data_IF_836864610654
#
_entry.id   IF_836864610654
#
_cell.length_a   1.000
_cell.length_b   1.000
_cell.length_c   1.000
_cell.angle_alpha   90.00
_cell.angle_beta   90.00
_cell.angle_gamma   90.00
#
_symmetry.space_group_name_H-M   'P 1'
#
loop_
_entity.id
_entity.type
_entity.pdbx_description
1 polymer ?
#
# COMPACT_ATOMS: atom_id res chain seq x y z
N UNK A 1 -17.99 -46.97 -16.54
CA UNK A 1 -18.57 -46.19 -16.87
C UNK A 1 -18.27 -44.82 -16.15
N UNK A 2 -18.71 -45.13 -14.77
CA UNK A 2 -18.95 -43.93 -13.68
C UNK A 2 -17.18 -43.74 -13.22
N UNK A 3 -16.50 -44.37 -13.27
CA UNK A 3 -14.92 -43.96 -13.19
C UNK A 3 -14.57 -42.36 -14.50
N UNK A 4 -14.62 -42.45 -15.63
CA UNK A 4 -14.28 -41.82 -16.29
C UNK A 4 -15.78 -40.01 -15.74
N UNK A 5 -15.90 -40.61 -15.36
CA UNK A 5 -17.19 -39.39 -14.92
C UNK A 5 -16.58 -38.83 -13.96
N UNK A 6 -15.99 -39.30 -12.95
CA UNK A 6 -15.40 -38.91 -12.04
C UNK A 6 -13.46 -38.33 -11.82
N UNK A 7 -13.30 -39.14 -12.81
CA UNK A 7 -11.94 -38.26 -13.11
C UNK A 7 -12.07 -37.32 -14.01
N UNK A 8 -12.79 -37.03 -15.05
CA UNK A 8 -13.29 -35.54 -15.61
C UNK A 8 -14.07 -34.62 -14.54
N UNK A 9 -14.85 -35.08 -13.61
CA UNK A 9 -15.37 -33.78 -12.23
C UNK A 9 -14.17 -33.59 -11.36
N UNK A 10 -13.16 -34.52 -11.20
CA UNK A 10 -11.98 -34.46 -10.52
C UNK A 10 -11.05 -33.76 -11.50
N UNK A 11 -10.73 -33.26 -12.10
CA UNK A 11 -10.36 -32.70 -13.27
C UNK A 11 -10.63 -31.28 -13.71
N UNK A 12 -11.58 -30.95 -13.52
CA UNK A 12 -12.77 -29.82 -13.48
C UNK A 12 -12.22 -29.31 -12.02
N UNK A 13 -12.52 -29.95 -11.32
CA UNK A 13 -12.55 -28.80 -9.65
C UNK A 13 -10.83 -28.86 -9.83
N UNK A 14 -9.92 -29.68 -10.00
CA UNK A 14 -8.46 -29.22 -9.94
C UNK A 14 -8.27 -28.04 -10.90
N UNK A 15 -8.36 -27.85 -11.87
CA UNK A 15 -8.31 -26.86 -12.87
C UNK A 15 -9.08 -25.75 -12.62
N UNK A 16 -10.12 -25.63 -12.02
CA UNK A 16 -10.67 -24.75 -11.10
C UNK A 16 -10.15 -23.56 -9.72
N UNK A 17 -9.38 -25.18 -9.07
CA UNK A 17 -8.91 -24.74 -7.76
C UNK A 17 -7.44 -23.86 -8.32
N UNK A 18 -7.27 -24.14 -9.43
CA UNK A 18 -5.24 -23.91 -10.21
C UNK A 18 -5.19 -22.48 -10.45
N UNK A 19 -6.76 -22.51 -11.03
CA UNK A 19 -7.53 -20.73 -11.93
C UNK A 19 -7.62 -19.65 -10.68
N UNK A 20 -8.28 -20.50 -10.00
CA UNK A 20 -8.40 -19.44 -8.57
C UNK A 20 -7.70 -18.98 -7.84
N UNK A 21 -6.39 -19.97 -7.77
CA UNK A 21 -4.86 -19.91 -6.80
C UNK A 21 -4.16 -18.77 -8.18
N UNK A 22 -3.85 -18.83 -9.64
CA UNK A 22 -3.22 -18.13 -9.77
C UNK A 22 -3.96 -16.86 -9.66
N UNK A 23 -4.90 -16.87 -9.91
CA UNK A 23 -6.24 -15.41 -9.96
C UNK A 23 -5.63 -14.87 -9.22
N UNK A 24 -5.24 -15.44 -7.35
CA UNK A 24 -5.57 -14.78 -6.22
C UNK A 24 -3.88 -14.23 -6.24
N UNK A 25 -2.68 -15.25 -6.03
CA UNK A 25 -1.61 -14.65 -6.48
C UNK A 25 -1.37 -13.37 -7.20
N UNK A 26 -2.35 -13.35 -8.46
CA UNK A 26 -1.77 -12.43 -9.60
C UNK A 26 -2.39 -11.32 -8.56
N UNK A 27 -3.53 -11.04 -8.13
CA UNK A 27 -4.32 -9.98 -6.89
C UNK A 27 -3.20 -9.67 -5.93
N UNK A 28 -2.62 -10.19 -5.54
CA UNK A 28 -2.15 -10.09 -3.68
C UNK A 28 -0.30 -9.33 -4.47
N UNK A 29 0.46 -9.95 -5.87
CA UNK A 29 1.25 -9.51 -6.26
C UNK A 29 1.30 -8.22 -6.87
N UNK A 30 0.11 -7.46 -7.27
CA UNK A 30 -0.16 -6.65 -8.15
C UNK A 30 -0.73 -5.64 -6.85
N UNK A 31 -1.35 -5.60 -5.56
CA UNK A 31 -1.33 -4.93 -4.48
C UNK A 31 0.03 -4.61 -4.22
N UNK A 32 0.88 -5.77 -3.94
CA UNK A 32 1.83 -5.28 -3.37
C UNK A 32 3.34 -4.69 -4.30
N UNK A 33 2.92 -4.71 -5.58
CA UNK A 33 3.63 -3.70 -6.51
C UNK A 33 3.13 -2.61 -6.04
N UNK A 34 1.80 -2.21 -6.18
CA UNK A 34 1.11 -0.84 -5.93
C UNK A 34 1.79 -0.42 -4.62
N UNK A 35 1.78 -1.15 -3.73
CA UNK A 35 2.05 -0.43 -2.19
C UNK A 35 3.52 -0.38 -2.34
N UNK A 36 4.28 -1.41 -2.75
CA UNK A 36 5.94 -0.96 -2.79
C UNK A 36 5.76 0.38 -3.66
N UNK A 37 5.42 0.45 -4.83
CA UNK A 37 5.55 1.48 -5.62
C UNK A 37 4.86 2.90 -5.06
N UNK A 38 3.95 2.81 -3.62
CA UNK A 38 3.40 4.19 -3.15
C UNK A 38 4.77 4.71 -2.02
N UNK A 39 5.24 3.63 -1.77
CA UNK A 39 6.70 3.61 -0.58
C UNK A 39 7.76 4.20 -1.06
N UNK A 40 8.26 3.15 -2.32
CA UNK A 40 10.07 3.26 -2.43
C UNK A 40 9.97 4.12 -3.86
N UNK A 41 8.85 4.28 -4.77
CA UNK A 41 9.08 5.40 -5.92
C UNK A 41 9.25 6.69 -4.99
N UNK A 42 8.66 7.55 -3.97
CA UNK A 42 9.03 9.15 -3.54
C UNK A 42 9.94 8.50 -3.14
N UNK A 43 10.70 7.37 -2.27
CA UNK A 43 11.70 7.69 -1.87
C UNK A 43 13.48 7.51 -2.87
N UNK A 44 13.03 6.74 -3.75
CA UNK A 44 14.27 7.32 -4.60
C UNK A 44 14.01 8.34 -5.56
N UNK A 45 13.14 8.65 -5.48
CA UNK A 45 13.13 10.16 -6.76
C UNK A 45 13.44 11.28 -5.63
N UNK A 46 13.26 11.03 -4.54
CA UNK A 46 13.97 12.27 -3.61
C UNK A 46 15.45 11.90 -2.67
N UNK A 47 15.59 10.62 -2.40
CA UNK A 47 16.68 10.28 -1.35
C UNK A 47 18.27 9.51 -2.54
N UNK A 48 17.62 9.24 -3.75
CA UNK A 48 18.46 8.21 -4.54
C UNK A 48 18.79 7.05 -3.85
N UNK A 49 19.40 6.18 -5.01
CA UNK A 49 19.50 4.72 -4.08
C UNK A 49 20.98 4.57 -2.93
N UNK A 50 20.77 5.71 -2.49
CA UNK A 50 21.41 5.72 -0.77
C UNK A 50 20.71 5.23 0.21
N UNK A 51 20.69 3.90 0.22
CA UNK A 51 20.08 3.00 1.82
C UNK A 51 20.04 3.70 3.29
N UNK A 52 21.25 4.46 3.39
CA UNK A 52 21.82 5.10 4.87
C UNK A 52 20.93 6.45 4.99
N UNK A 53 20.44 6.89 3.72
CA UNK A 53 19.43 7.82 3.92
C UNK A 53 18.16 7.52 3.92
N UNK A 54 17.69 6.23 3.50
CA UNK A 54 16.61 5.59 3.74
C UNK A 54 16.31 5.01 5.63
N UNK A 55 17.04 4.55 5.91
CA UNK A 55 17.00 4.34 7.23
C UNK A 55 17.30 5.56 7.91
N UNK A 56 18.22 6.30 7.60
CA UNK A 56 17.58 7.89 8.43
C UNK A 56 16.73 8.02 7.97
N UNK A 57 15.98 8.31 7.24
CA UNK A 57 14.49 9.04 7.49
C UNK A 57 13.39 8.11 7.86
N UNK A 58 13.58 7.04 8.33
CA UNK A 58 12.51 6.06 8.97
C UNK A 58 12.93 6.13 10.51
N UNK A 59 13.68 6.99 10.80
CA UNK A 59 14.26 7.12 12.03
C UNK A 59 14.05 8.13 12.81
N UNK A 60 13.90 7.77 13.94
CA UNK A 60 12.76 8.73 15.17
C UNK A 60 12.83 10.29 15.02
N UNK A 61 14.31 10.80 14.85
CA UNK A 61 14.77 11.91 14.80
C UNK A 61 15.59 12.13 13.39
N UNK A 62 15.89 11.44 12.40
CA UNK A 62 16.20 11.41 11.17
C UNK A 62 15.92 12.60 10.18
N UNK A 63 14.68 12.75 10.38
CA UNK A 63 13.89 13.64 9.03
C UNK A 63 14.39 15.24 9.59
N UNK A 64 15.40 15.25 8.83
CA UNK A 64 16.11 16.55 8.62
C UNK A 64 15.59 17.92 7.99
N UNK A 65 15.06 17.21 6.53
CA UNK A 65 14.27 18.00 5.72
C UNK A 65 12.27 18.23 5.87
N UNK A 66 11.90 19.29 5.36
CA UNK A 66 10.21 19.06 4.96
C UNK A 66 9.95 18.24 4.12
N UNK A 67 11.20 17.36 3.14
CA UNK A 67 10.74 16.59 1.97
C UNK A 67 10.61 14.80 2.98
N UNK A 68 11.67 15.12 3.69
CA UNK A 68 11.90 13.60 4.20
C UNK A 68 10.49 13.05 5.55
N UNK A 69 9.83 14.50 5.89
CA UNK A 69 8.72 14.49 6.83
C UNK A 69 7.69 13.86 6.02
N UNK A 70 7.56 14.83 4.56
CA UNK A 70 6.60 14.48 3.92
C UNK A 70 6.57 13.21 3.46
N UNK A 71 7.91 12.24 3.14
CA UNK A 71 7.88 11.04 2.79
C UNK A 71 7.80 9.76 4.09
N UNK A 72 7.72 10.14 5.11
CA UNK A 72 6.98 9.60 5.75
C UNK A 72 5.40 9.64 6.05
N UNK A 73 5.02 10.66 5.98
CA UNK A 73 3.83 10.83 6.42
C UNK A 73 2.81 10.39 5.39
N UNK A 74 3.68 10.34 3.95
CA UNK A 74 2.95 9.55 3.03
C UNK A 74 2.82 8.02 2.97
N UNK A 75 3.97 7.53 3.35
CA UNK A 75 4.24 6.60 3.30
C UNK A 75 3.86 5.69 4.74
N UNK A 76 3.78 5.93 5.59
CA UNK A 76 2.57 5.67 6.75
C UNK A 76 0.92 5.77 6.12
N UNK A 77 0.91 7.03 6.24
CA UNK A 77 -0.67 6.90 6.01
C UNK A 77 -1.28 6.24 4.57
N UNK A 78 -0.15 5.63 3.38
CA UNK A 78 -0.84 4.86 2.40
C UNK A 78 -0.53 3.08 2.87
N UNK A 79 0.36 2.94 4.26
CA UNK A 79 0.63 1.28 4.96
C UNK A 79 -0.97 1.16 5.75
N UNK A 80 -1.49 2.65 6.47
CA UNK A 80 -2.29 2.16 7.35
C UNK A 80 -3.63 2.74 6.86
N UNK A 81 -3.58 3.26 5.45
CA UNK A 81 -5.03 3.14 4.42
C UNK A 81 -5.17 1.63 3.84
N UNK A 82 -4.53 0.82 3.70
CA UNK A 82 -4.23 -0.08 3.02
C UNK A 82 -4.58 -1.12 4.50
N UNK A 83 -4.37 -1.05 5.32
CA UNK A 83 -4.40 -1.84 6.06
C UNK A 83 -5.61 -1.77 6.81
N UNK A 84 -6.66 -0.17 7.00
CA UNK A 84 -7.91 0.10 7.57
C UNK A 84 -8.95 -0.25 5.62
N UNK A 85 -8.54 -0.79 4.38
CA UNK A 85 -8.98 -1.10 3.68
C UNK A 85 -9.16 -3.00 3.85
N UNK A 86 -8.32 -3.39 4.68
CA UNK A 86 -8.61 -4.72 4.61
C UNK A 86 -10.04 -5.23 5.83
N UNK A 87 -10.58 -3.80 6.51
CA UNK A 87 -11.19 -4.25 7.51
C UNK A 87 -12.96 -4.45 6.81
N UNK A 88 -13.69 -3.78 5.77
CA UNK A 88 -14.99 -4.08 5.10
C UNK A 88 -15.07 -5.32 4.27
N UNK A 89 -13.23 -5.83 4.21
CA UNK A 89 -13.89 -7.56 3.98
C UNK A 89 -14.05 -8.51 4.79
N UNK A 90 -14.08 -8.95 5.94
CA UNK A 90 -14.75 -9.60 6.61
C UNK A 90 -16.09 -9.20 7.20
N UNK A 91 -16.47 -7.99 7.14
CA UNK A 91 -17.99 -7.73 7.23
C UNK A 91 -19.04 -8.20 6.01
N UNK A 92 -18.29 -8.19 4.63
CA UNK A 92 -19.22 -9.04 3.53
C UNK A 92 -20.53 -8.45 3.67
N UNK A 93 -20.61 -7.13 3.21
CA UNK A 93 -21.66 -6.40 2.56
C UNK A 93 -22.41 -6.63 0.99
N UNK A 94 -21.44 -7.68 0.69
CA UNK A 94 -21.67 -8.23 -0.62
C UNK A 94 -21.53 -7.41 -1.37
N UNK A 95 -20.51 -6.30 -1.48
CA UNK A 95 -20.38 -5.64 -2.20
C UNK A 95 -19.23 -5.61 -3.27
N UNK A 96 -18.67 -5.44 -4.87
CA UNK A 96 -18.13 -5.70 -5.39
C UNK A 96 -16.75 -4.90 -5.13
N UNK A 97 -16.66 -4.36 -4.39
CA UNK A 97 -15.46 -3.02 -4.01
C UNK A 97 -14.97 -3.95 -2.40
N UNK A 98 -15.66 -5.15 -2.13
CA UNK A 98 -14.83 -5.12 -0.80
C UNK A 98 -14.24 -6.66 -1.13
N UNK A 99 -13.53 -6.99 -2.04
CA UNK A 99 -13.44 -8.53 -2.80
C UNK A 99 -11.83 -7.80 -2.49
N UNK A 100 -11.18 -8.78 -2.20
CA UNK A 100 -9.35 -8.23 -1.64
C UNK A 100 -8.78 -8.94 -3.35
N UNK A 101 -8.24 -7.61 -4.15
CA UNK A 101 -7.72 -6.80 -3.07
C UNK A 101 -8.25 -4.77 -3.66
N UNK A 102 -8.92 -4.69 -3.56
CA UNK A 102 -9.64 -3.62 -4.40
C UNK A 102 -10.07 -2.72 -3.23
N UNK A 103 -10.35 -3.59 -1.94
CA UNK A 103 -10.49 -2.45 -1.00
C UNK A 103 -9.60 -2.13 -0.35
N UNK A 104 -8.81 -2.93 -0.19
CA UNK A 104 -7.12 -2.43 -0.05
C UNK A 104 -6.25 -1.17 -0.82
N UNK A 105 -6.89 -2.10 -2.18
CA UNK A 105 -5.71 -0.76 -3.20
C UNK A 105 -6.34 0.72 -2.93
N UNK A 106 -7.84 0.45 -3.15
CA UNK A 106 -8.30 1.79 -2.42
C UNK A 106 -7.96 2.53 -1.25
N UNK A 107 -7.61 2.05 -0.22
CA UNK A 107 -7.84 2.43 1.06
C UNK A 107 -6.08 2.83 1.22
N UNK A 108 -5.41 2.23 0.52
CA UNK A 108 -3.90 2.47 -0.38
C UNK A 108 -3.75 4.01 -0.62
N UNK A 109 -4.47 4.14 -1.76
CA UNK A 109 -4.49 5.67 -2.69
C UNK A 109 -5.02 6.46 -1.91
N UNK A 110 -6.48 6.00 -1.22
CA UNK A 110 -6.71 7.05 -0.33
C UNK A 110 -5.91 7.49 0.84
N UNK A 111 -4.84 6.31 1.62
CA UNK A 111 -4.34 7.02 2.30
C UNK A 111 -3.24 7.74 1.68
N UNK A 112 -2.75 7.71 0.53
CA UNK A 112 -1.61 8.41 0.07
C UNK A 112 -1.96 9.80 -0.36
N UNK A 113 -3.62 10.22 -0.67
CA UNK A 113 -3.34 10.90 -1.35
C UNK A 113 -3.37 11.90 0.12
N UNK A 114 -4.37 11.63 0.98
CA UNK A 114 -4.57 11.54 2.43
C UNK A 114 -3.11 12.81 3.05
N UNK A 115 -2.28 11.39 3.04
CA UNK A 115 -0.96 11.40 3.15
C UNK A 115 -0.45 12.73 2.69
N UNK A 116 -0.74 13.20 1.84
CA UNK A 116 -0.08 14.37 1.13
C UNK A 116 -0.80 15.56 1.13
N UNK A 117 -2.20 15.49 1.36
CA UNK A 117 -2.79 16.74 1.95
C UNK A 117 -2.25 17.13 3.56
N UNK A 118 -2.19 15.77 4.54
CA UNK A 118 -1.49 16.12 5.77
C UNK A 118 -0.39 16.63 5.93
N UNK A 119 0.74 15.80 4.82
CA UNK A 119 1.65 16.94 4.90
C UNK A 119 2.18 18.34 4.83
N UNK A 120 0.88 18.03 3.79
CA UNK A 120 1.26 20.01 2.90
C UNK A 120 0.07 20.36 4.41
N UNK A 121 -0.53 20.21 5.00
CA UNK A 121 -0.92 21.11 6.04
C UNK A 121 -0.24 21.07 7.66
N UNK A 122 0.49 20.23 7.46
CA UNK A 122 1.75 20.17 9.01
C UNK A 122 2.69 21.05 8.31
N UNK A 123 3.40 21.28 7.11
CA UNK A 123 4.74 21.88 6.37
C UNK A 123 3.46 23.54 7.15
N UNK A 124 2.49 23.73 6.72
CA UNK A 124 1.79 25.15 6.66
C UNK A 124 1.60 25.35 8.38
N UNK A 125 1.19 24.52 8.82
CA UNK A 125 0.81 24.93 10.56
C UNK A 125 2.62 24.98 11.36
N UNK A 126 3.44 24.16 10.69
CA UNK A 126 4.87 24.62 11.29
C UNK A 126 5.68 25.52 10.75
N UNK A 127 5.03 26.07 9.48
CA UNK A 127 6.11 26.94 8.81
C UNK A 127 6.83 27.81 9.32
N UNK A 128 6.64 28.61 10.85
CA UNK A 128 7.22 29.37 11.17
C UNK A 128 8.64 28.65 11.71
N UNK A 129 8.38 27.54 12.60
CA UNK A 129 9.48 26.91 13.31
C UNK A 129 10.35 26.45 12.62
N UNK A 130 10.18 25.86 11.23
CA UNK A 130 10.52 25.70 10.06
C UNK A 130 11.84 26.72 9.64
N UNK A 131 11.16 27.80 9.44
CA UNK A 131 11.81 29.01 9.30
C UNK A 131 13.06 29.64 9.80
N UNK A 132 12.77 29.31 11.31
CA UNK A 132 13.66 29.60 12.29
C UNK A 132 14.82 28.80 12.30
N UNK A 133 14.50 27.34 12.09
CA UNK A 133 15.50 26.15 12.35
C UNK A 133 16.61 26.64 10.45
N UNK A 134 16.06 27.17 9.79
CA UNK A 134 16.87 27.32 8.73
C UNK A 134 17.70 28.59 8.69
N UNK A 135 17.74 29.41 9.48
CA UNK A 135 18.50 30.94 9.77
C UNK A 135 19.86 30.27 10.90
#
# INVERSE_FOLDING_TARGET
>A
MCDNQYVEVLSFRIAKTQFLYKRSVWETFLFAVLLSTFTTLPCLCLLGPNFQMWLRVFSKNGAMSIWDNNLQITTICSVVGAWLGAFPIPLDWDRPWQVWPISCSLGATFGYVAGLLIASLWIYWNRKQLTYKSR
#
